data_IF_251610713289
#
_entry.id   IF_251610713289
#
_cell.length_a   1.000
_cell.length_b   1.000
_cell.length_c   1.000
_cell.angle_alpha   90.00
_cell.angle_beta   90.00
_cell.angle_gamma   90.00
#
_symmetry.space_group_name_H-M   'P 1'
#
loop_
_entity.id
_entity.type
_entity.pdbx_description
1 polymer ?
#
# COMPACT_ATOMS: atom_id res chain seq x y z
N UNK A 1 1.52 16.48 19.94
CA UNK A 1 3.53 16.08 20.71
C UNK A 1 3.24 15.17 21.76
N UNK A 2 2.47 15.83 22.57
CA UNK A 2 2.58 15.59 24.12
C UNK A 2 1.64 14.44 23.89
N UNK A 3 0.52 14.05 23.65
CA UNK A 3 -0.24 12.93 23.41
C UNK A 3 0.09 11.41 23.08
N UNK A 4 0.97 11.74 21.88
CA UNK A 4 1.96 10.85 21.45
C UNK A 4 3.09 10.78 21.97
N UNK A 5 3.60 11.36 22.71
CA UNK A 5 4.66 10.89 23.70
C UNK A 5 4.43 9.71 24.60
N UNK A 6 3.58 10.88 24.85
CA UNK A 6 2.87 9.90 26.28
C UNK A 6 1.97 8.26 25.84
N UNK A 7 1.85 8.33 24.99
CA UNK A 7 1.51 6.72 24.36
C UNK A 7 3.00 5.74 23.89
N UNK A 8 3.77 6.68 23.30
CA UNK A 8 5.48 5.98 23.53
C UNK A 8 5.85 5.46 24.64
N UNK A 9 5.93 6.66 25.47
CA UNK A 9 6.57 5.92 26.68
C UNK A 9 5.54 4.99 27.42
N UNK A 10 4.29 4.95 27.31
CA UNK A 10 3.60 3.69 27.79
C UNK A 10 3.93 2.57 27.56
N UNK A 11 4.24 2.40 25.41
CA UNK A 11 4.22 1.50 25.04
C UNK A 11 6.13 1.15 24.98
N UNK A 12 6.62 1.72 25.68
CA UNK A 12 8.39 1.58 25.28
C UNK A 12 9.28 1.68 24.23
N UNK A 13 8.48 2.91 23.57
CA UNK A 13 8.94 2.94 22.09
C UNK A 13 9.30 4.33 21.77
N UNK A 14 10.45 4.60 20.88
CA UNK A 14 10.25 6.39 20.61
C UNK A 14 9.19 6.91 20.25
N UNK A 15 8.77 7.97 19.82
CA UNK A 15 7.67 8.60 19.29
C UNK A 15 7.86 8.37 17.98
N UNK A 16 8.66 8.13 17.40
CA UNK A 16 8.48 7.87 16.08
C UNK A 16 8.18 6.68 15.46
N UNK A 17 8.25 5.50 16.24
CA UNK A 17 7.98 4.32 16.40
C UNK A 17 6.85 4.08 16.85
N UNK A 18 6.10 4.84 17.54
CA UNK A 18 4.78 5.07 17.90
C UNK A 18 4.37 5.43 16.80
N UNK A 19 4.44 7.00 16.38
CA UNK A 19 3.82 7.21 14.97
C UNK A 19 4.22 6.45 13.59
N UNK A 20 4.81 5.94 14.02
CA UNK A 20 5.21 5.08 12.38
C UNK A 20 3.97 4.08 12.45
N UNK A 21 4.00 3.12 13.77
CA UNK A 21 2.78 1.90 13.79
C UNK A 21 1.38 2.67 13.94
N UNK A 22 1.11 3.71 14.37
CA UNK A 22 -0.05 4.26 13.95
C UNK A 22 -0.40 4.65 12.34
N UNK A 23 0.25 5.04 11.81
CA UNK A 23 0.08 5.12 10.37
C UNK A 23 0.08 3.90 9.83
N UNK A 24 1.15 3.28 9.96
CA UNK A 24 0.74 1.54 9.31
C UNK A 24 -0.65 1.13 9.44
N UNK A 25 -0.83 1.25 11.04
CA UNK A 25 -2.36 0.67 10.89
C UNK A 25 -3.25 1.37 10.21
N UNK A 26 -3.78 2.68 10.27
CA UNK A 26 -4.61 3.57 9.49
C UNK A 26 -4.55 3.02 7.94
N UNK A 27 -3.01 3.09 7.70
CA UNK A 27 -3.30 2.96 6.15
C UNK A 27 -3.55 1.42 5.74
N UNK A 28 -3.36 0.38 6.87
CA UNK A 28 -3.55 -0.95 6.41
C UNK A 28 -5.10 -1.28 6.59
N UNK A 29 -6.16 -0.64 7.93
CA UNK A 29 -7.60 -0.58 7.50
C UNK A 29 -8.34 0.12 6.80
N UNK A 30 -7.72 0.79 5.77
CA UNK A 30 -8.47 1.21 4.64
C UNK A 30 -7.72 0.13 3.09
N UNK A 31 -7.04 -0.46 3.45
CA UNK A 31 -6.27 -1.36 2.11
C UNK A 31 -7.00 -2.88 2.82
N UNK A 32 -7.95 -3.28 2.74
CA UNK A 32 -8.29 -4.66 2.43
C UNK A 32 -7.48 -5.74 1.83
N UNK A 33 -7.53 -5.45 0.52
CA UNK A 33 -6.30 -6.59 -0.64
C UNK A 33 -5.50 -5.64 -0.88
N UNK A 34 -3.93 -6.01 -0.53
CA UNK A 34 -2.91 -5.52 -1.89
C UNK A 34 -3.22 -5.73 -3.14
N UNK A 35 -2.89 -4.36 -4.04
CA UNK A 35 -2.96 -4.51 -5.06
C UNK A 35 -2.34 -5.36 -6.17
N UNK A 36 -1.98 -6.66 -6.36
CA UNK A 36 -1.25 -7.42 -6.99
C UNK A 36 -2.27 -8.62 -6.52
N UNK A 37 -3.15 -8.58 -5.41
CA UNK A 37 -4.04 -9.70 -4.88
C UNK A 37 -5.74 -9.27 -5.99
N UNK A 38 -5.94 -7.40 -5.70
CA UNK A 38 -7.04 -7.18 -6.36
C UNK A 38 -6.68 -7.74 -7.86
N UNK A 39 -5.58 -7.08 -9.08
CA UNK A 39 -5.08 -7.51 -10.02
C UNK A 39 -5.52 -9.13 -10.48
N UNK A 40 -5.08 -10.31 -9.23
CA UNK A 40 -5.02 -11.50 -9.59
C UNK A 40 -6.41 -11.86 -9.40
N UNK A 41 -7.42 -11.36 -8.49
CA UNK A 41 -9.01 -11.64 -8.71
C UNK A 41 -9.64 -11.25 -9.96
N UNK A 42 -9.23 -10.02 -10.63
CA UNK A 42 -9.88 -10.14 -11.47
C UNK A 42 -9.33 -10.18 -12.93
N UNK A 43 -8.21 -11.10 -12.95
CA UNK A 43 -7.87 -12.06 -14.16
C UNK A 43 -8.51 -13.41 -13.76
N UNK A 44 -8.43 -13.72 -12.01
CA UNK A 44 -9.18 -14.88 -12.44
C UNK A 44 -10.99 -14.69 -12.82
N UNK A 45 -11.32 -13.97 -12.23
CA UNK A 45 -12.73 -14.02 -12.43
C UNK A 45 -13.50 -14.14 -14.33
N UNK A 46 -12.62 -13.67 -14.92
CA UNK A 46 -12.32 -13.96 -16.78
C UNK A 46 -11.64 -15.10 -16.72
N UNK A 47 -11.13 -15.83 -15.85
CA UNK A 47 -10.39 -17.21 -16.51
C UNK A 47 -9.05 -16.73 -16.96
N UNK A 48 -8.48 -15.73 -17.14
CA UNK A 48 -7.05 -15.30 -17.14
C UNK A 48 -7.38 -14.90 -18.65
N UNK A 49 -6.64 -13.92 -19.08
CA UNK A 49 -6.31 -13.20 -20.11
C UNK A 49 -4.83 -12.98 -20.28
N UNK A 50 -4.55 -13.41 -21.91
CA UNK A 50 -3.53 -13.51 -22.51
C UNK A 50 -3.07 -11.49 -23.00
N UNK A 51 -2.67 -10.68 -22.96
CA UNK A 51 -2.27 -9.44 -23.26
C UNK A 51 -1.84 -9.26 -24.61
N UNK A 52 -1.65 -9.16 -25.72
CA UNK A 52 -0.88 -8.48 -26.79
C UNK A 52 -0.23 -7.23 -26.42
N UNK A 53 1.05 -7.51 -26.03
CA UNK A 53 2.03 -6.58 -26.08
C UNK A 53 1.52 -5.55 -27.20
N UNK A 54 1.15 -3.87 -26.79
CA UNK A 54 1.45 -3.14 -27.10
C UNK A 54 2.35 -2.45 -28.25
N UNK A 55 2.42 -1.90 -29.68
CA UNK A 55 3.35 -1.41 -29.98
C UNK A 55 4.15 -0.67 -29.20
N UNK A 56 5.85 -0.55 -29.46
CA UNK A 56 6.25 0.25 -28.83
C UNK A 56 6.36 1.54 -29.79
N UNK A 57 5.45 2.36 -29.64
CA UNK A 57 6.03 4.18 -30.34
C UNK A 57 7.06 4.22 -29.80
N UNK A 58 7.79 5.07 -30.69
CA UNK A 58 9.08 5.32 -29.98
C UNK A 58 8.34 7.20 -30.43
N UNK A 59 7.95 7.40 -28.81
CA UNK A 59 7.58 9.11 -28.62
C UNK A 59 8.97 9.82 -28.39
N UNK A 60 9.60 10.20 -29.54
CA UNK A 60 10.62 11.50 -29.25
C UNK A 60 9.94 12.18 -27.99
N UNK A 61 10.64 12.31 -26.61
CA UNK A 61 10.51 13.24 -25.97
C UNK A 61 10.65 14.53 -26.72
N UNK A 62 9.51 15.38 -26.68
CA UNK A 62 9.78 16.63 -27.02
C UNK A 62 10.21 17.43 -25.75
#
# INVERSE_FOLDING_TARGET
MQKLSWIAEANGRSVEDEARDILVRVVQQTIQKGLGTLIAQEFEAIGGVDLELPARSLSARE
#
